data_IF_515010682660
#
_entry.id   IF_515010682660
#
_cell.length_a   1.000
_cell.length_b   1.000
_cell.length_c   1.000
_cell.angle_alpha   90.00
_cell.angle_beta   90.00
_cell.angle_gamma   90.00
#
_symmetry.space_group_name_H-M   'P 1'
#
loop_
_entity.id
_entity.type
_entity.pdbx_description
1 polymer ?
#
# COMPACT_ATOMS: atom_id res chain seq x y z
N UNK A 1 26.99 -13.48 9.83
CA UNK A 1 28.11 -12.60 9.12
C UNK A 1 28.92 -11.92 10.09
N UNK A 2 28.36 -11.18 10.58
CA UNK A 2 29.33 -10.38 11.82
C UNK A 2 29.71 -11.11 12.86
N UNK A 3 29.06 -12.18 13.04
CA UNK A 3 29.30 -13.65 14.52
C UNK A 3 30.40 -14.22 13.57
N UNK A 4 30.74 -14.68 12.32
CA UNK A 4 31.85 -15.46 11.36
C UNK A 4 32.92 -14.33 11.11
N UNK A 5 32.97 -13.27 11.20
CA UNK A 5 33.78 -11.83 11.11
C UNK A 5 34.21 -11.84 12.76
N UNK A 6 33.86 -12.50 13.65
CA UNK A 6 34.23 -11.82 15.25
C UNK A 6 33.61 -11.10 15.63
N UNK A 7 32.45 -11.30 15.19
CA UNK A 7 31.86 -9.73 16.01
C UNK A 7 30.76 -10.36 17.64
N UNK A 8 30.76 -9.19 18.21
CA UNK A 8 30.18 -9.64 19.28
C UNK A 8 28.56 -9.68 19.58
N UNK A 9 27.78 -9.26 18.85
CA UNK A 9 26.20 -9.15 18.38
C UNK A 9 25.50 -10.60 19.48
N UNK A 10 26.55 -11.98 19.18
CA UNK A 10 25.89 -12.68 19.49
C UNK A 10 24.36 -13.31 18.27
N UNK A 11 23.50 -14.52 19.13
CA UNK A 11 22.18 -14.43 18.32
C UNK A 11 21.36 -12.89 18.30
N UNK A 12 20.86 -12.54 17.69
CA UNK A 12 19.81 -11.60 17.05
C UNK A 12 18.45 -12.36 16.85
N UNK A 13 17.49 -12.57 18.22
CA UNK A 13 15.65 -13.31 17.18
C UNK A 13 14.59 -11.73 16.97
N UNK A 14 14.90 -12.47 15.73
CA UNK A 14 13.32 -11.71 15.16
C UNK A 14 12.24 -11.95 14.69
N UNK A 15 11.38 -11.15 15.47
CA UNK A 15 9.58 -11.79 14.95
C UNK A 15 9.17 -11.01 14.14
N UNK A 16 8.40 -11.94 13.12
CA UNK A 16 7.75 -10.74 12.18
C UNK A 16 6.03 -11.51 12.67
N UNK A 17 5.42 -10.52 13.21
CA UNK A 17 4.00 -10.57 13.46
C UNK A 17 3.42 -10.28 12.16
N UNK A 18 2.35 -10.89 11.67
CA UNK A 18 1.17 -10.76 10.55
C UNK A 18 -0.37 -11.36 11.13
N UNK A 19 -1.10 -10.30 10.88
CA UNK A 19 -2.77 -10.37 11.10
C UNK A 19 -3.46 -11.41 10.39
N UNK A 20 -2.80 -11.48 8.97
CA UNK A 20 -3.49 -12.42 8.19
C UNK A 20 -3.00 -13.90 8.73
N UNK A 21 -4.01 -14.98 8.48
CA UNK A 21 -4.07 -16.23 8.93
C UNK A 21 -2.79 -16.77 8.14
N UNK A 22 -2.43 -16.48 6.82
CA UNK A 22 -0.88 -16.92 5.93
C UNK A 22 -0.78 -15.45 5.39
N UNK A 23 0.48 -15.64 5.32
CA UNK A 23 1.53 -14.66 4.54
C UNK A 23 0.64 -14.45 2.98
N UNK A 24 0.75 -13.04 3.14
CA UNK A 24 0.14 -12.59 1.20
C UNK A 24 -1.29 -12.70 1.46
N UNK A 25 -2.02 -13.28 2.22
CA UNK A 25 -3.83 -13.15 1.86
C UNK A 25 -4.03 -11.82 2.21
N UNK A 26 -3.84 -11.23 2.71
CA UNK A 26 -4.51 -9.56 2.56
C UNK A 26 -3.67 -8.96 1.75
N UNK A 27 -2.91 -9.51 1.17
CA UNK A 27 -2.13 -8.88 0.01
C UNK A 27 -3.04 -8.59 -1.53
N UNK A 28 -2.84 -7.38 -1.58
CA UNK A 28 -4.05 -7.17 -3.09
C UNK A 28 -2.71 -8.00 -4.70
N UNK A 29 -3.19 -8.81 -5.17
CA UNK A 29 -2.59 -9.39 -6.10
C UNK A 29 -2.47 -8.05 -7.54
N UNK A 30 -1.39 -8.56 -7.95
CA UNK A 30 -1.41 -7.78 -9.45
C UNK A 30 -0.68 -6.01 -9.37
N UNK A 31 0.66 -5.92 -9.75
CA UNK A 31 1.02 -4.56 -9.62
C UNK A 31 2.39 -4.49 -10.34
N UNK A 32 2.59 -3.48 -10.57
CA UNK A 32 4.02 -3.13 -12.01
C UNK A 32 5.38 -2.68 -10.55
N UNK A 33 6.48 -3.35 -10.27
CA UNK A 33 7.17 -3.48 -9.47
C UNK A 33 8.34 -3.10 -10.23
N UNK A 34 9.36 -2.10 -9.48
CA UNK A 34 10.34 -1.67 -9.79
C UNK A 34 10.91 -3.06 -9.02
N UNK A 35 12.27 -3.49 -9.59
CA UNK A 35 12.96 -4.72 -9.03
C UNK A 35 14.44 -4.42 -8.13
N UNK A 36 14.78 -2.88 -7.89
CA UNK A 36 15.87 -2.63 -7.76
C UNK A 36 16.25 -2.97 -5.49
N UNK A 37 15.42 -2.71 -5.22
CA UNK A 37 15.20 -3.34 -3.23
C UNK A 37 15.51 -4.63 -3.69
N UNK A 38 14.78 -5.62 -4.46
CA UNK A 38 15.56 -7.37 -5.13
C UNK A 38 16.66 -7.04 -5.12
N UNK A 39 17.56 -6.72 -6.32
CA UNK A 39 18.80 -6.68 -6.34
C UNK A 39 19.65 -6.78 -5.18
N UNK A 40 19.52 -5.52 -4.78
CA UNK A 40 19.80 -4.90 -2.99
C UNK A 40 19.55 -5.77 -2.11
N UNK A 41 18.61 -6.70 -1.85
CA UNK A 41 19.03 -7.72 -0.93
C UNK A 41 19.06 -8.40 -1.23
N UNK A 42 19.34 -9.49 -2.59
CA UNK A 42 19.33 -10.40 -3.09
C UNK A 42 20.26 -10.58 -4.08
N UNK A 43 21.85 -10.23 -4.04
CA UNK A 43 22.42 -9.41 -4.77
C UNK A 43 22.83 -10.79 -5.83
N UNK A 44 22.97 -11.96 -5.16
CA UNK A 44 23.85 -13.04 -5.75
C UNK A 44 22.19 -13.80 -6.33
N UNK A 45 21.08 -13.79 -6.56
CA UNK A 45 19.79 -14.25 -7.22
C UNK A 45 19.42 -13.16 -8.89
N UNK A 46 19.46 -13.98 -9.61
CA UNK A 46 19.32 -13.68 -11.00
C UNK A 46 17.28 -13.12 -10.90
N UNK A 47 17.45 -12.47 -12.01
CA UNK A 47 16.02 -11.93 -12.64
C UNK A 47 14.84 -12.80 -12.55
N UNK A 48 15.43 -14.22 -12.35
CA UNK A 48 14.17 -15.44 -12.85
C UNK A 48 14.11 -15.99 -11.41
N UNK A 49 14.99 -15.80 -10.27
CA UNK A 49 14.75 -16.29 -8.92
C UNK A 49 14.07 -15.76 -8.39
N UNK A 50 13.35 -13.77 -8.76
CA UNK A 50 12.95 -13.65 -8.25
C UNK A 50 11.25 -13.58 -8.02
N UNK A 51 10.10 -13.50 -7.57
CA UNK A 51 8.51 -14.07 -8.04
C UNK A 51 8.09 -12.82 -8.85
N UNK A 52 8.55 -12.34 -9.95
CA UNK A 52 8.40 -11.28 -10.97
C UNK A 52 7.33 -12.26 -12.21
N UNK A 53 6.48 -11.73 -12.32
CA UNK A 53 5.44 -12.86 -13.10
C UNK A 53 6.49 -12.78 -15.19
N UNK A 54 6.11 -10.85 -15.27
CA UNK A 54 6.86 -10.86 -16.71
C UNK A 54 7.37 -9.55 -16.69
N UNK A 55 8.32 -9.29 -17.67
CA UNK A 55 9.05 -7.87 -17.45
C UNK A 55 7.89 -6.57 -18.60
N UNK A 56 7.68 -5.65 -18.39
CA UNK A 56 6.86 -4.74 -19.11
C UNK A 56 7.68 -4.12 -20.06
N UNK A 57 6.96 -5.16 -21.23
CA UNK A 57 7.43 -4.32 -22.78
C UNK A 57 6.59 -3.73 -23.57
N UNK A 58 5.42 -3.92 -23.09
CA UNK A 58 4.27 -2.60 -23.84
C UNK A 58 3.47 -2.09 -22.77
N UNK A 59 3.26 -0.63 -23.18
CA UNK A 59 2.20 0.31 -22.07
C UNK A 59 1.13 0.99 -22.62
N UNK A 60 0.06 1.05 -22.43
CA UNK A 60 -0.70 2.39 -23.27
C UNK A 60 -1.42 3.60 -22.32
N UNK A 61 -1.80 4.53 -22.36
CA UNK A 61 -2.32 5.57 -21.21
C UNK A 61 -3.35 5.68 -22.41
N UNK A 62 -4.93 5.94 -21.88
CA UNK A 62 -5.62 6.56 -22.20
C UNK A 62 -6.69 7.22 -21.60
N UNK A 63 -7.21 8.47 -21.47
CA UNK A 63 -8.19 9.70 -21.11
C UNK A 63 -10.07 8.97 -22.03
N UNK A 64 -10.53 8.80 -21.22
CA UNK A 64 -11.57 8.16 -21.35
C UNK A 64 -12.97 9.20 -21.18
N UNK A 65 -14.01 8.30 -21.69
CA UNK A 65 -15.30 9.23 -21.72
C UNK A 65 -16.58 7.83 -21.42
N UNK A 66 -17.28 8.03 -21.09
CA UNK A 66 -18.35 7.20 -21.22
C UNK A 66 -18.12 6.18 -22.05
N UNK A 67 -18.08 6.79 -23.34
CA UNK A 67 -18.06 5.46 -24.49
C UNK A 67 -17.24 5.50 -25.33
N UNK A 68 -15.51 6.08 -25.26
CA UNK A 68 -14.66 6.25 -26.01
C UNK A 68 -13.50 6.21 -25.25
N UNK A 69 -12.01 5.47 -25.73
CA UNK A 69 -11.17 5.95 -25.03
C UNK A 69 -10.11 6.36 -26.07
N UNK A 70 -9.58 7.40 -25.93
CA UNK A 70 -8.73 8.33 -26.25
C UNK A 70 -7.01 7.87 -25.63
N UNK A 71 -6.72 7.41 -26.51
CA UNK A 71 -5.00 6.91 -26.38
C UNK A 71 -4.40 8.34 -26.57
N UNK A 72 -3.36 8.22 -25.71
CA UNK A 72 -2.20 9.23 -25.44
C UNK A 72 -0.96 9.14 -25.11
N UNK A 73 0.24 9.69 -25.42
CA UNK A 73 1.41 9.30 -25.03
C UNK A 73 1.57 9.43 -23.58
N UNK A 74 2.58 8.23 -23.21
CA UNK A 74 2.33 7.93 -22.15
C UNK A 74 3.26 9.18 -21.21
N UNK A 75 3.08 9.77 -19.78
CA UNK A 75 3.55 10.39 -19.23
C UNK A 75 4.99 9.88 -18.59
N UNK A 76 5.47 10.76 -18.50
CA UNK A 76 7.24 10.25 -18.18
C UNK A 76 7.55 9.62 -17.08
N UNK A 77 6.21 9.92 -15.82
CA UNK A 77 6.32 9.44 -14.83
C UNK A 77 5.62 8.09 -14.48
N UNK A 78 5.05 7.99 -15.24
CA UNK A 78 4.13 6.72 -15.89
C UNK A 78 5.10 6.00 -16.69
N UNK A 79 6.00 5.73 -17.10
CA UNK A 79 7.29 4.98 -17.78
C UNK A 79 7.48 3.80 -17.14
N UNK A 80 7.06 2.39 -17.53
CA UNK A 80 7.55 1.15 -16.89
C UNK A 80 8.82 0.11 -17.38
N UNK A 81 9.53 0.77 -18.46
CA UNK A 81 10.07 0.39 -18.64
C UNK A 81 11.73 -0.16 -17.55
N UNK A 82 11.87 -1.42 -17.80
CA UNK A 82 12.52 -2.13 -16.45
C UNK A 82 11.65 -2.22 -15.37
N UNK A 83 10.24 -2.52 -15.10
CA UNK A 83 9.57 -2.89 -14.33
C UNK A 83 8.64 -3.91 -14.76
N UNK A 84 8.53 -4.55 -13.85
CA UNK A 84 8.22 -6.03 -13.55
C UNK A 84 6.51 -6.17 -13.49
N UNK A 85 5.82 -6.99 -13.94
CA UNK A 85 4.45 -7.28 -13.22
C UNK A 85 4.01 -8.08 -12.11
N UNK A 86 4.04 -8.14 -10.88
CA UNK A 86 4.17 -9.31 -10.08
C UNK A 86 2.72 -9.31 -9.44
N UNK A 87 2.65 -10.59 -8.49
CA UNK A 87 1.20 -10.68 -7.95
C UNK A 87 2.38 -10.23 -6.28
N UNK A 88 1.73 -9.03 -5.29
CA UNK A 88 2.15 -9.01 -4.26
C UNK A 88 2.03 -10.08 -2.98
N UNK A 89 0.80 -10.65 -3.06
CA UNK A 89 1.04 -11.94 -2.73
C UNK A 89 2.06 -12.88 -2.59
N UNK A 90 2.65 -13.04 -3.67
CA UNK A 90 3.41 -14.21 -4.19
C UNK A 90 4.78 -13.44 -3.90
N UNK A 91 5.07 -12.39 -3.97
CA UNK A 91 6.02 -11.21 -2.94
C UNK A 91 6.36 -11.71 -1.74
N UNK A 92 4.88 -11.46 -1.06
CA UNK A 92 4.92 -11.70 0.68
C UNK A 92 5.15 -12.52 0.98
N UNK A 93 4.52 -14.44 0.44
CA UNK A 93 5.18 -15.81 0.58
C UNK A 93 6.85 -16.03 0.27
N UNK A 94 6.74 -15.29 -0.79
CA UNK A 94 8.61 -15.66 -1.10
C UNK A 94 9.28 -14.99 -0.23
N UNK A 95 9.26 -13.96 0.23
CA UNK A 95 9.84 -13.19 1.26
C UNK A 95 10.08 -13.77 2.76
N UNK A 96 8.33 -14.23 2.41
CA UNK A 96 8.53 -15.33 4.34
C UNK A 96 9.35 -16.53 3.99
N UNK A 97 9.39 -17.08 3.37
CA UNK A 97 10.02 -18.72 2.99
C UNK A 97 11.64 -17.82 2.90
N UNK A 98 12.05 -16.91 2.48
CA UNK A 98 13.18 -16.37 2.38
C UNK A 98 13.71 -15.78 4.03
N UNK A 99 12.66 -15.59 4.65
CA UNK A 99 12.85 -14.97 6.36
C UNK A 99 13.19 -16.37 7.10
N UNK A 100 12.04 -17.59 6.91
CA UNK A 100 12.52 -18.27 7.76
C UNK A 100 13.50 -19.13 7.62
N UNK A 101 14.03 -19.11 5.97
CA UNK A 101 15.48 -19.83 5.55
C UNK A 101 16.56 -19.11 6.33
N UNK A 102 16.23 -17.87 6.95
CA UNK A 102 17.53 -17.55 7.61
C UNK A 102 17.16 -17.36 8.90
N UNK A 103 16.72 -18.30 9.43
CA UNK A 103 16.34 -18.23 11.58
C UNK A 103 15.68 -16.86 11.92
N UNK A 104 14.30 -16.57 10.80
CA UNK A 104 13.80 -15.57 11.43
C UNK A 104 12.38 -15.65 11.76
N UNK A 105 11.97 -16.06 12.65
CA UNK A 105 10.76 -16.34 13.25
C UNK A 105 9.42 -15.52 12.54
N UNK A 106 8.29 -16.58 11.71
CA UNK A 106 7.45 -15.49 11.03
C UNK A 106 5.91 -15.67 11.74
N UNK A 107 5.34 -15.10 12.58
CA UNK A 107 3.89 -15.75 13.09
C UNK A 107 2.94 -14.97 12.30
N UNK A 108 2.55 -15.70 10.99
CA UNK A 108 0.72 -15.42 10.95
C UNK A 108 -0.29 -15.80 12.06
N UNK A 109 -1.50 -14.94 11.68
CA UNK A 109 -2.63 -15.19 12.97
C UNK A 109 -2.80 -14.53 13.90
N UNK A 110 -1.03 -13.38 14.35
CA UNK A 110 -0.66 -12.71 15.47
C UNK A 110 -1.22 -11.26 14.99
N UNK A 111 -2.30 -10.62 15.08
CA UNK A 111 -2.72 -9.46 15.43
C UNK A 111 -2.50 -8.85 16.23
N UNK A 112 -1.64 -7.63 15.82
CA UNK A 112 -1.43 -6.66 17.36
C UNK A 112 -2.26 -5.73 18.07
N UNK A 113 -2.13 -5.42 19.24
CA UNK A 113 -3.17 -4.48 20.10
C UNK A 113 -2.74 -2.90 20.53
N UNK A 114 -1.37 -3.21 21.04
CA UNK A 114 -0.87 -2.16 21.24
C UNK A 114 0.71 -2.27 21.81
N UNK A 115 1.31 -0.79 21.74
CA UNK A 115 2.18 -1.00 22.25
C UNK A 115 2.68 -0.56 23.59
N UNK A 116 3.54 -1.41 23.78
CA UNK A 116 4.37 -1.80 25.08
C UNK A 116 5.50 -0.90 25.25
N UNK A 117 5.33 0.33 26.30
CA UNK A 117 6.31 1.49 26.71
C UNK A 117 6.67 1.38 27.58
N UNK A 118 7.61 1.84 28.40
CA UNK A 118 8.15 2.04 28.90
C UNK A 118 8.86 3.71 29.49
N UNK A 119 8.02 4.80 29.42
CA UNK A 119 8.61 6.27 30.00
C UNK A 119 7.78 6.59 28.11
N UNK A 120 8.65 7.42 27.81
CA UNK A 120 8.62 7.31 26.40
C UNK A 120 9.43 6.75 25.22
N UNK A 121 10.06 5.15 25.84
CA UNK A 121 10.96 4.01 24.79
C UNK A 121 9.52 3.26 24.40
N UNK A 122 9.22 2.77 23.27
CA UNK A 122 8.80 1.40 22.91
C UNK A 122 9.71 0.32 23.25
N UNK A 123 9.21 -0.72 24.37
CA UNK A 123 9.55 -1.94 24.56
C UNK A 123 8.99 -2.99 24.18
N UNK A 124 8.15 -3.36 23.27
CA UNK A 124 7.55 -4.27 22.30
C UNK A 124 6.29 -4.03 21.99
N UNK A 125 5.26 -5.12 21.78
CA UNK A 125 4.10 -5.03 22.04
C UNK A 125 3.08 -5.89 22.47
N UNK A 126 1.91 -6.02 22.37
CA UNK A 126 0.75 -6.76 22.96
C UNK A 126 0.26 -7.67 21.82
N UNK A 127 -0.13 -8.71 21.65
CA UNK A 127 -1.01 -9.14 20.95
C UNK A 127 -2.45 -9.29 21.27
N UNK A 128 -3.32 -8.95 20.16
CA UNK A 128 -5.00 -9.41 20.53
C UNK A 128 -5.25 -10.69 20.72
N UNK A 129 -5.57 -10.64 21.71
CA UNK A 129 -6.54 -12.79 22.55
C UNK A 129 -7.50 -12.74 21.20
N UNK A 130 -7.57 -14.14 21.33
CA UNK A 130 -7.97 -15.16 20.28
C UNK A 130 -8.44 -15.95 21.43
N UNK A 131 -9.24 -16.97 20.30
CA UNK A 131 -10.34 -17.96 21.02
C UNK A 131 -11.32 -17.28 22.16
N UNK A 132 -12.35 -15.93 21.72
CA UNK A 132 -13.38 -15.38 22.56
C UNK A 132 -14.80 -15.20 21.88
N UNK A 133 -15.30 -15.25 22.79
CA UNK A 133 -16.86 -15.39 22.56
C UNK A 133 -16.81 -13.75 22.19
N UNK A 134 -18.10 -13.58 21.57
CA UNK A 134 -18.88 -12.38 21.31
C UNK A 134 -18.99 -11.54 22.50
N UNK A 135 -18.54 -12.05 23.57
CA UNK A 135 -18.61 -10.87 25.04
C UNK A 135 -17.36 -10.80 25.33
N UNK A 136 -16.76 -11.38 25.02
CA UNK A 136 -15.07 -11.26 25.00
C UNK A 136 -14.36 -12.12 26.15
N UNK A 137 -14.83 -12.59 26.62
CA UNK A 137 -14.46 -13.61 27.33
C UNK A 137 -14.14 -15.14 26.55
N UNK A 138 -13.08 -15.90 27.12
CA UNK A 138 -12.30 -17.43 26.87
C UNK A 138 -13.98 -18.37 26.58
N UNK A 139 -13.69 -18.80 25.19
CA UNK A 139 -14.25 -19.61 24.46
C UNK A 139 -13.44 -20.67 24.00
N UNK A 140 -13.50 -22.16 24.75
CA UNK A 140 -12.89 -23.55 23.67
C UNK A 140 -11.55 -23.61 23.98
N UNK A 141 -10.93 -23.88 23.50
CA UNK A 141 -9.66 -24.93 24.29
C UNK A 141 -8.44 -24.18 23.41
N UNK A 142 -8.80 -23.07 22.33
CA UNK A 142 -8.05 -22.56 21.61
C UNK A 142 -8.09 -21.01 22.15
N UNK A 143 -7.97 -20.73 23.32
CA UNK A 143 -8.36 -19.80 23.71
C UNK A 143 -7.07 -19.27 24.42
N UNK A 144 -6.52 -18.26 23.42
CA UNK A 144 -4.99 -17.68 23.98
C UNK A 144 -5.34 -16.32 24.47
N UNK A 145 -4.80 -15.60 25.59
CA UNK A 145 -4.72 -14.59 26.43
C UNK A 145 -4.04 -13.70 25.42
N UNK A 146 -3.69 -11.92 25.75
CA UNK A 146 -2.88 -11.21 25.25
C UNK A 146 -1.50 -11.76 25.73
N UNK A 147 -0.67 -11.79 25.04
CA UNK A 147 1.10 -11.88 25.24
C UNK A 147 1.43 -10.63 25.20
N UNK A 148 2.28 -10.66 25.97
CA UNK A 148 3.27 -9.33 25.72
C UNK A 148 5.07 -10.08 25.18
N UNK A 149 5.05 -9.43 23.91
CA UNK A 149 6.13 -9.39 23.27
C UNK A 149 7.26 -8.64 23.35
N UNK A 150 8.48 -8.49 23.70
CA UNK A 150 9.46 -7.46 23.99
C UNK A 150 10.76 -7.50 23.45
N UNK A 151 11.18 -6.44 22.90
CA UNK A 151 11.84 -6.20 21.91
C UNK A 151 12.85 -4.88 22.20
N UNK A 152 14.13 -4.85 21.83
CA UNK A 152 15.23 -3.97 21.93
C UNK A 152 14.32 -2.90 20.77
N UNK A 153 14.04 -2.82 19.86
CA UNK A 153 13.50 -2.06 18.89
C UNK A 153 12.20 -2.78 17.66
N UNK A 154 11.17 -2.28 18.05
CA UNK A 154 9.84 -2.28 17.17
C UNK A 154 9.54 -1.77 15.85
N UNK A 155 9.94 -2.26 14.42
CA UNK A 155 9.54 -1.94 13.36
C UNK A 155 8.08 -1.75 13.24
N UNK A 156 7.77 -0.44 13.33
CA UNK A 156 6.31 -0.42 12.73
C UNK A 156 6.21 -0.43 11.13
N UNK A 157 5.66 -1.72 10.15
CA UNK A 157 5.09 -2.04 9.10
C UNK A 157 3.83 -2.39 8.97
N UNK A 158 2.94 -1.64 9.08
CA UNK A 158 1.55 -1.67 9.27
C UNK A 158 0.74 -1.51 7.79
N UNK A 159 1.64 -0.79 7.40
CA UNK A 159 1.07 -0.40 5.76
C UNK A 159 0.19 1.01 6.20
N UNK A 160 -0.66 1.27 5.13
CA UNK A 160 -1.66 2.44 4.71
C UNK A 160 -2.27 2.46 6.34
N UNK A 161 -1.84 3.70 6.90
CA UNK A 161 -2.99 4.10 8.09
C UNK A 161 -2.69 2.84 9.34
N UNK A 162 -1.22 2.26 9.64
CA UNK A 162 -1.31 1.45 10.65
C UNK A 162 -2.04 1.95 12.25
N UNK A 163 -2.75 0.87 12.82
CA UNK A 163 -3.28 1.74 13.82
C UNK A 163 -2.13 2.16 15.24
N UNK A 164 -1.22 1.28 15.67
CA UNK A 164 0.26 1.49 16.39
C UNK A 164 0.89 2.54 15.25
N UNK A 165 1.15 2.67 14.52
CA UNK A 165 2.11 3.96 13.70
C UNK A 165 1.19 4.97 13.78
N UNK A 166 -0.17 5.52 13.52
CA UNK A 166 -0.87 6.64 14.03
C UNK A 166 -1.24 6.64 15.81
N UNK A 167 -1.20 5.88 16.98
CA UNK A 167 -0.81 6.25 17.87
C UNK A 167 0.23 6.40 18.66
N UNK A 168 1.35 5.93 17.61
CA UNK A 168 2.63 6.55 18.30
C UNK A 168 2.77 7.84 18.01
N UNK A 169 2.44 8.39 16.54
CA UNK A 169 2.59 9.52 16.09
C UNK A 169 1.93 10.71 16.77
N UNK A 170 0.52 10.40 16.98
CA UNK A 170 -0.13 10.97 18.18
C UNK A 170 0.52 11.16 19.57
N UNK A 171 0.96 10.13 19.90
CA UNK A 171 1.19 10.33 21.13
C UNK A 171 2.80 10.77 21.28
N UNK A 172 3.48 10.63 20.48
CA UNK A 172 4.84 11.15 20.41
C UNK A 172 4.84 12.76 19.76
N UNK A 173 3.79 13.48 19.69
CA UNK A 173 3.48 14.49 19.01
C UNK A 173 4.22 14.88 17.44
N UNK A 174 4.40 13.99 16.81
CA UNK A 174 5.37 13.88 15.39
C UNK A 174 4.56 14.36 14.66
N UNK A 175 4.47 15.78 13.81
CA UNK A 175 3.78 16.04 12.44
C UNK A 175 4.23 15.81 11.64
N UNK A 176 3.61 16.39 9.88
CA UNK A 176 4.04 16.40 9.08
C UNK A 176 3.72 17.81 8.27
N UNK A 177 4.08 18.53 7.70
CA UNK A 177 3.86 19.68 6.83
C UNK A 177 2.54 20.14 6.26
N UNK A 178 2.00 18.59 5.59
CA UNK A 178 0.27 18.86 5.28
C UNK A 178 -0.31 17.05 5.97
N UNK A 179 -1.19 17.16 6.48
CA UNK A 179 -1.87 16.13 6.59
C UNK A 179 -1.69 15.16 5.61
N UNK A 180 -1.85 13.46 5.60
CA UNK A 180 -1.81 12.89 5.27
C UNK A 180 -3.26 12.20 4.40
N UNK A 181 -3.46 12.43 3.20
CA UNK A 181 -4.53 11.60 2.31
C UNK A 181 -4.14 10.80 1.39
N UNK A 182 -5.15 10.26 1.28
CA UNK A 182 -5.30 9.10 0.91
C UNK A 182 -6.38 8.09 -0.47
N UNK A 183 -5.86 7.52 -1.28
CA UNK A 183 -6.96 6.77 -2.16
C UNK A 183 -7.32 5.26 -1.49
N UNK A 184 -8.59 4.72 -2.22
CA UNK A 184 -8.96 3.99 -2.42
C UNK A 184 -8.92 2.98 -3.57
N UNK A 185 -8.28 2.13 -3.89
CA UNK A 185 -8.17 1.55 -4.47
C UNK A 185 -8.85 -0.13 -4.62
N UNK A 186 -9.99 -0.20 -5.51
CA UNK A 186 -10.61 -1.64 -5.58
C UNK A 186 -10.11 -2.18 -6.87
N UNK A 187 -9.87 -3.66 -6.79
CA UNK A 187 -9.56 -4.05 -7.90
C UNK A 187 -10.11 -5.77 -7.93
N UNK A 188 -9.97 -6.61 -9.01
CA UNK A 188 -10.47 -7.75 -9.48
C UNK A 188 -9.08 -8.52 -10.27
N UNK A 189 -9.09 -10.08 -9.86
CA UNK A 189 -8.18 -10.35 -10.88
C UNK A 189 -9.09 -11.52 -11.70
N UNK A 190 -9.08 -11.65 -12.55
CA UNK A 190 -10.04 -12.22 -13.91
C UNK A 190 -9.12 -13.31 -14.60
N UNK A 191 -9.53 -14.42 -14.97
CA UNK A 191 -9.18 -15.79 -15.96
C UNK A 191 -9.62 -15.17 -17.04
N UNK A 192 -9.63 -14.75 -17.90
CA UNK A 192 -9.80 -14.72 -19.50
C UNK A 192 -9.52 -15.49 -20.55
N UNK A 193 -10.39 -15.25 -21.57
CA UNK A 193 -10.32 -15.99 -22.95
C UNK A 193 -9.25 -15.70 -24.26
N UNK A 194 -9.57 -14.10 -23.48
CA UNK A 194 -8.17 -12.86 -24.67
C UNK A 194 -7.35 -12.34 -23.74
N UNK A 195 -6.29 -12.51 -24.30
CA UNK A 195 -4.66 -12.36 -23.40
C UNK A 195 -5.06 -10.86 -23.77
N UNK A 196 -4.17 -10.02 -22.69
CA UNK A 196 -4.03 -8.40 -22.83
C UNK A 196 -2.27 -8.43 -22.87
N UNK A 197 -1.70 -8.23 -23.66
CA UNK A 197 -0.47 -7.90 -24.16
C UNK A 197 0.42 -6.32 -23.70
N UNK A 198 0.29 -5.74 -22.59
CA UNK A 198 0.05 -4.57 -22.40
C UNK A 198 -0.04 -4.09 -21.23
N UNK A 199 0.34 -3.37 -20.22
CA UNK A 199 -0.19 -2.54 -19.14
C UNK A 199 -1.55 -1.83 -20.03
N UNK A 200 -2.11 -1.62 -19.45
CA UNK A 200 -3.32 -0.42 -19.57
C UNK A 200 -3.44 0.75 -18.65
N UNK A 201 -3.43 2.17 -18.42
CA UNK A 201 -3.64 2.80 -17.71
C UNK A 201 -5.09 3.92 -18.12
N UNK A 202 -5.64 4.28 -17.05
CA UNK A 202 -6.94 5.19 -18.32
C UNK A 202 -6.88 6.05 -16.72
N UNK A 203 -7.49 7.86 -17.45
CA UNK A 203 -8.07 8.49 -16.79
C UNK A 203 -9.19 9.05 -16.93
N UNK A 204 -9.67 9.80 -16.04
CA UNK A 204 -10.87 10.45 -16.21
C UNK A 204 -12.16 9.99 -15.96
N UNK A 205 -12.70 9.59 -16.89
CA UNK A 205 -14.22 8.11 -16.64
C UNK A 205 -13.78 7.02 -15.98
N UNK A 206 -14.28 6.52 -15.35
CA UNK A 206 -15.83 6.74 -14.69
C UNK A 206 -15.48 7.71 -13.48
N UNK A 207 -14.73 8.68 -13.15
CA UNK A 207 -14.16 9.52 -12.02
C UNK A 207 -15.38 10.61 -12.21
N UNK A 208 -15.65 11.31 -11.43
CA UNK A 208 -15.60 12.83 -11.78
C UNK A 208 -14.86 13.77 -11.30
N UNK A 209 -14.66 15.13 -12.03
CA UNK A 209 -13.84 15.68 -12.94
C UNK A 209 -13.19 16.74 -11.77
N UNK A 210 -13.57 16.24 -10.41
CA UNK A 210 -13.35 16.78 -8.86
C UNK A 210 -12.21 15.55 -8.18
N UNK A 211 -12.75 14.71 -8.90
CA UNK A 211 -11.70 13.27 -8.11
C UNK A 211 -10.45 13.04 -8.48
N UNK A 212 -9.69 13.09 -7.88
CA UNK A 212 -8.31 12.05 -8.78
C UNK A 212 -8.19 11.19 -8.56
N UNK A 213 -7.98 10.43 -9.83
CA UNK A 213 -7.48 9.05 -10.18
C UNK A 213 -7.14 8.18 -11.03
N UNK A 214 -7.67 7.38 -11.33
CA UNK A 214 -7.84 6.40 -12.55
C UNK A 214 -7.99 4.82 -12.59
N UNK A 215 -7.67 4.24 -13.54
CA UNK A 215 -7.81 2.71 -13.63
C UNK A 215 -6.90 2.16 -14.12
N UNK A 216 -6.81 0.68 -14.17
CA UNK A 216 -5.51 0.36 -14.69
C UNK A 216 -5.91 -1.55 -15.21
N UNK A 217 -5.19 -2.03 -16.00
CA UNK A 217 -5.38 -3.83 -16.71
C UNK A 217 -3.90 -3.57 -16.43
N UNK A 218 -3.96 -4.81 -16.01
CA UNK A 218 -2.42 -5.78 -16.52
C UNK A 218 -2.11 -7.14 -16.24
N UNK A 219 -1.55 -7.78 -17.61
CA UNK A 219 -1.36 -9.05 -17.82
C UNK A 219 -0.84 -9.98 -16.49
N UNK A 220 -1.46 -10.56 -15.78
CA UNK A 220 -0.59 -11.29 -14.67
C UNK A 220 -0.06 -12.71 -15.56
N UNK A 221 -0.75 -13.06 -16.73
CA UNK A 221 -0.51 -14.31 -17.58
C UNK A 221 -0.93 -14.11 -18.55
N UNK A 222 -0.89 -14.83 -19.84
CA UNK A 222 -1.71 -14.80 -21.09
C UNK A 222 -3.20 -15.16 -20.53
N UNK A 223 -3.71 -15.67 -19.69
CA UNK A 223 -5.21 -15.97 -18.80
C UNK A 223 -5.60 -15.11 -17.81
N UNK A 224 -4.64 -14.71 -16.94
CA UNK A 224 -4.99 -13.62 -15.62
C UNK A 224 -4.72 -12.11 -16.21
N UNK A 225 -6.37 -11.12 -15.50
CA UNK A 225 -5.84 -10.08 -15.58
C UNK A 225 -6.18 -9.49 -14.69
N UNK A 226 -5.27 -8.37 -13.94
CA UNK A 226 -5.81 -7.52 -12.75
C UNK A 226 -6.30 -6.77 -13.27
N UNK A 227 -7.74 -6.25 -13.26
CA UNK A 227 -8.07 -4.90 -13.07
C UNK A 227 -8.61 -4.14 -11.84
N UNK A 228 -8.51 -2.99 -12.00
CA UNK A 228 -8.76 -1.67 -10.74
C UNK A 228 -9.30 -0.14 -11.34
N UNK A 229 -9.40 0.50 -10.20
CA UNK A 229 -10.27 1.35 -9.82
C UNK A 229 -9.41 2.38 -8.77
N UNK A 230 -8.54 3.12 -8.55
CA UNK A 230 -8.11 3.63 -7.59
C UNK A 230 -8.57 5.43 -8.22
N UNK A 231 -9.06 5.68 -6.27
CA UNK A 231 -9.60 7.10 -6.16
C UNK A 231 -9.17 7.74 -4.93
N UNK A 232 -8.48 8.92 -5.06
CA UNK A 232 -8.35 9.64 -3.74
C UNK A 232 -9.62 9.78 -2.80
N UNK A 233 -9.70 9.90 -1.49
CA UNK A 233 -10.90 10.02 -0.97
C UNK A 233 -10.83 11.24 -0.34
N UNK A 234 -10.68 12.19 -1.02
CA UNK A 234 -10.48 13.75 -1.40
C UNK A 234 -11.95 14.53 -2.11
N UNK A 235 -12.47 13.41 -2.69
CA UNK A 235 -13.99 13.43 -3.32
C UNK A 235 -15.07 14.35 -2.87
N UNK A 236 -15.47 15.08 -3.52
CA UNK A 236 -16.74 16.20 -2.51
C UNK A 236 -17.97 15.76 -2.54
N UNK A 237 -18.17 14.60 -3.46
CA UNK A 237 -19.46 13.96 -3.26
C UNK A 237 -20.08 12.69 -1.94
N UNK A 238 -20.07 12.43 -1.33
CA UNK A 238 -19.79 11.35 0.13
C UNK A 238 -21.12 10.05 -0.42
N UNK A 239 -21.51 10.24 -1.21
CA UNK A 239 -22.57 9.07 -2.08
C UNK A 239 -21.68 8.78 -3.32
N UNK A 240 -20.85 8.89 -3.28
CA UNK A 240 -19.53 8.47 -4.73
C UNK A 240 -19.67 6.92 -4.02
N UNK A 241 -19.30 5.70 -5.13
CA UNK A 241 -19.44 4.63 -4.61
C UNK A 241 -18.16 3.84 -5.49
N UNK A 242 -16.99 3.68 -4.87
CA UNK A 242 -15.81 3.42 -5.57
C UNK A 242 -16.33 2.18 -6.40
N UNK A 243 -16.99 1.11 -5.57
CA UNK A 243 -17.29 -0.15 -6.04
C UNK A 243 -18.49 -0.29 -7.51
N UNK A 244 -19.34 1.03 -7.21
CA UNK A 244 -19.92 0.69 -8.40
C UNK A 244 -19.61 1.44 -9.58
N UNK A 245 -18.38 2.45 -9.08
CA UNK A 245 -17.64 3.32 -10.17
C UNK A 245 -16.57 2.02 -11.35
N UNK A 246 -16.33 0.65 -10.56
CA UNK A 246 -15.57 -0.27 -10.68
C UNK A 246 -16.34 -1.11 -11.67
N UNK A 247 -17.67 -1.03 -11.48
CA UNK A 247 -18.42 -2.17 -12.07
C UNK A 247 -19.15 -1.37 -13.31
N UNK A 248 -19.05 0.06 -13.38
CA UNK A 248 -19.59 1.00 -14.55
C UNK A 248 -18.42 0.73 -15.61
N UNK A 249 -17.03 0.98 -15.22
CA UNK A 249 -15.62 0.81 -15.94
C UNK A 249 -15.79 -0.69 -16.50
N UNK A 250 -16.22 -1.80 -15.98
CA UNK A 250 -15.94 -2.58 -16.84
C UNK A 250 -17.24 -3.02 -18.12
N UNK A 251 -17.81 -2.28 -18.02
CA UNK A 251 -18.73 -2.01 -19.10
C UNK A 251 -18.37 -1.50 -20.16
N UNK A 252 -17.44 -0.61 -20.30
CA UNK A 252 -16.64 0.08 -21.24
C UNK A 252 -15.89 -0.97 -22.33
N UNK A 253 -15.93 -0.30 -23.56
CA UNK A 253 -15.96 -1.41 -24.71
C UNK A 253 -14.23 -1.51 -24.33
N UNK A 254 -13.30 -0.80 -23.78
CA UNK A 254 -11.93 -0.55 -23.60
C UNK A 254 -11.63 -2.36 -22.51
N UNK A 255 -12.57 -2.54 -21.46
CA UNK A 255 -12.32 -3.28 -20.56
C UNK A 255 -13.17 -4.47 -21.49
N UNK A 256 -14.65 -3.98 -21.18
CA UNK A 256 -15.67 -5.54 -21.49
C UNK A 256 -14.88 -6.48 -22.56
N UNK A 257 -14.33 -5.99 -23.71
CA UNK A 257 -13.35 -6.63 -24.77
C UNK A 257 -12.44 -7.63 -24.42
N UNK A 258 -11.84 -7.60 -23.12
CA UNK A 258 -10.97 -8.62 -22.44
C UNK A 258 -11.75 -9.43 -21.31
N UNK A 259 -12.56 -8.92 -20.42
CA UNK A 259 -13.12 -9.40 -19.21
C UNK A 259 -14.59 -10.26 -20.15
N UNK A 260 -15.37 -9.94 -20.74
CA UNK A 260 -16.41 -10.24 -21.67
C UNK A 260 -16.48 -12.15 -21.53
N UNK A 261 -16.93 -12.98 -20.97
CA UNK A 261 -16.28 -14.37 -21.04
C UNK A 261 -15.65 -14.97 -20.69
N UNK A 262 -14.92 -14.21 -19.71
CA UNK A 262 -14.20 -14.67 -18.03
C UNK A 262 -14.93 -14.76 -17.31
N UNK A 263 -14.00 -15.01 -15.99
CA UNK A 263 -14.52 -15.33 -14.96
C UNK A 263 -13.43 -14.33 -13.41
N UNK A 264 -14.62 -13.76 -13.16
CA UNK A 264 -13.54 -13.18 -11.66
C UNK A 264 -13.07 -13.85 -10.50
N UNK A 265 -11.73 -14.20 -10.33
CA UNK A 265 -11.47 -15.43 -9.00
C UNK A 265 -11.27 -14.42 -7.96
N UNK A 266 -11.16 -13.28 -8.30
CA UNK A 266 -10.34 -12.63 -6.54
C UNK A 266 -10.57 -11.08 -6.94
N UNK A 267 -10.94 -11.02 -5.84
CA UNK A 267 -11.75 -9.10 -5.42
C UNK A 267 -10.63 -8.74 -3.69
N UNK A 268 -10.55 -7.45 -4.39
CA UNK A 268 -10.17 -7.07 -3.61
C UNK A 268 -10.08 -5.14 -3.63
N UNK A 269 -9.85 -4.87 -2.23
CA UNK A 269 -9.87 -3.52 -1.90
C UNK A 269 -8.76 -3.20 -0.60
N UNK A 270 -7.90 -1.51 -0.76
CA UNK A 270 -6.66 -0.99 -0.64
C UNK A 270 -6.71 -0.04 -0.22
N UNK A 271 -6.54 0.66 0.95
CA UNK A 271 -6.47 2.28 0.68
C UNK A 271 -4.66 2.21 0.47
N UNK A 272 -4.32 3.72 0.06
CA UNK A 272 -2.46 4.21 -0.61
C UNK A 272 -2.44 5.28 0.07
N UNK A 273 -1.31 5.58 0.72
CA UNK A 273 -1.34 6.93 0.97
C UNK A 273 -0.61 7.93 -0.45
N UNK A 274 -1.48 9.25 -0.40
CA UNK A 274 -1.22 9.87 -1.14
C UNK A 274 -1.01 11.60 -1.37
N UNK A 275 -0.75 11.71 -0.37
CA UNK A 275 0.11 12.67 0.58
C UNK A 275 1.62 13.32 -0.20
N UNK A 276 2.23 12.26 -0.20
CA UNK A 276 3.41 12.74 -0.72
C UNK A 276 4.66 13.36 -0.03
N UNK A 277 5.39 13.77 -0.23
CA UNK A 277 6.72 14.54 0.45
C UNK A 277 6.25 15.22 1.72
N UNK A 278 5.12 16.31 1.01
CA UNK A 278 4.89 16.93 2.56
C UNK A 278 3.74 15.90 3.88
N UNK A 279 3.55 15.05 3.03
CA UNK A 279 2.95 14.43 4.43
C UNK A 279 3.84 13.20 5.07
N UNK A 280 4.27 13.27 4.75
CA UNK A 280 6.31 12.40 5.38
C UNK A 280 6.05 12.97 6.65
N UNK A 281 6.42 12.13 8.11
CA UNK A 281 6.23 12.39 9.26
C UNK A 281 7.87 12.87 9.44
N UNK A 282 7.89 14.32 10.23
CA UNK A 282 9.23 15.01 10.11
C UNK A 282 10.28 13.74 11.00
N UNK A 283 10.03 13.10 11.85
CA UNK A 283 10.64 12.02 12.70
C UNK A 283 9.79 10.68 12.33
N UNK A 284 10.50 9.59 11.91
CA UNK A 284 10.44 8.43 11.50
C UNK A 284 10.66 7.30 12.50
N UNK A 285 11.51 7.73 13.37
CA UNK A 285 11.82 6.66 14.63
C UNK A 285 11.57 7.28 15.79
N UNK A 286 11.89 6.71 16.69
CA UNK A 286 12.20 7.00 18.30
C UNK A 286 12.35 6.31 19.31
N UNK A 287 12.75 6.55 20.43
CA UNK A 287 13.04 5.37 21.40
C UNK A 287 12.77 3.82 21.17
N UNK A 288 13.52 3.46 20.79
CA UNK A 288 12.99 1.51 20.34
C UNK A 288 12.08 1.39 19.37
N UNK A 289 11.55 2.31 18.10
CA UNK A 289 10.55 2.41 17.21
C UNK A 289 11.61 2.66 16.09
N UNK A 290 11.08 2.45 14.84
CA UNK A 290 11.24 2.65 13.64
C UNK A 290 9.83 2.60 12.91
N UNK A 291 9.32 3.61 12.05
CA UNK A 291 8.43 3.72 10.86
C UNK A 291 9.05 3.30 9.57
N UNK A 292 8.28 1.77 8.92
CA UNK A 292 8.63 1.86 7.23
C UNK A 292 7.59 1.80 6.49
N UNK A 293 8.04 2.01 5.14
CA UNK A 293 7.15 1.83 4.12
C UNK A 293 5.70 2.55 3.94
N UNK A 294 4.67 2.06 3.84
CA UNK A 294 3.33 3.56 3.52
C UNK A 294 3.25 3.74 5.06
N UNK A 295 3.26 3.22 6.06
CA UNK A 295 3.40 3.63 7.42
C UNK A 295 3.83 4.93 7.59
N UNK A 296 4.89 4.71 7.19
CA UNK A 296 5.65 6.01 6.96
C UNK A 296 5.29 7.02 5.85
N UNK A 297 4.27 6.58 4.61
CA UNK A 297 3.62 7.12 3.63
C UNK A 297 4.64 7.40 2.40
N UNK A 298 5.54 6.29 2.51
CA UNK A 298 6.76 6.31 1.06
C UNK A 298 6.04 5.86 0.18
N UNK A 299 5.32 6.41 -1.01
CA UNK A 299 4.26 6.34 -1.72
C UNK A 299 4.39 7.07 -2.97
N UNK A 300 4.91 7.37 -3.88
CA UNK A 300 5.12 8.05 -5.37
C UNK A 300 4.09 7.83 -5.95
N UNK A 301 3.13 8.93 -5.93
CA UNK A 301 2.09 8.58 -6.46
C UNK A 301 1.32 8.81 -8.00
N UNK A 302 2.51 9.54 -8.70
CA UNK A 302 2.84 10.30 -9.91
C UNK A 302 3.03 8.93 -10.75
N UNK A 303 3.88 8.14 -10.01
CA UNK A 303 4.47 7.23 -11.05
C UNK A 303 4.17 5.57 -10.09
N UNK A 304 2.73 5.41 -9.50
CA UNK A 304 1.86 4.09 -8.78
C UNK A 304 3.16 3.41 -8.29
N UNK A 305 3.85 3.98 -7.62
CA UNK A 305 5.17 3.40 -6.79
C UNK A 305 5.52 3.16 -5.74
N UNK A 306 5.42 1.97 -4.97
CA UNK A 306 5.21 2.18 -3.18
C UNK A 306 6.36 0.96 -2.78
N UNK A 307 5.98 -0.17 -3.48
CA UNK A 307 6.58 -1.65 -2.93
C UNK A 307 8.38 -1.56 -2.88
N UNK A 308 9.02 -0.71 -3.89
CA UNK A 308 10.14 -0.87 -3.73
C UNK A 308 11.31 0.23 -2.88
N UNK A 309 10.15 1.23 -2.46
CA UNK A 309 10.09 2.19 -1.48
C UNK A 309 10.08 1.59 -0.01
N UNK A 310 8.84 0.74 0.26
CA UNK A 310 8.82 0.23 1.43
C UNK A 310 10.14 -1.06 1.62
N UNK A 311 10.41 -1.35 0.46
CA UNK A 311 11.49 -2.79 0.68
C UNK A 311 12.95 -1.65 1.12
N UNK A 312 13.17 -0.75 0.27
CA UNK A 312 14.50 -0.13 0.53
C UNK A 312 14.49 0.60 2.01
N UNK A 313 13.06 1.15 2.55
CA UNK A 313 13.03 1.29 3.95
C UNK A 313 13.39 0.81 4.82
N UNK A 314 13.02 -0.50 4.76
CA UNK A 314 13.17 -1.96 5.40
C UNK A 314 14.41 -2.02 5.53
N UNK A 315 14.92 -2.10 4.26
CA UNK A 315 16.81 -2.00 4.03
C UNK A 315 17.47 -1.48 5.03
N UNK A 316 17.07 0.27 4.80
CA UNK A 316 17.90 1.17 5.68
C UNK A 316 17.53 0.71 7.14
N UNK A 317 16.77 0.59 7.79
CA UNK A 317 15.67 0.19 8.76
C UNK A 317 16.68 -0.72 9.64
N UNK A 318 16.54 -1.68 8.78
CA UNK A 318 17.46 -3.50 9.43
C UNK A 318 19.09 -2.56 9.45
N UNK A 319 19.84 -1.89 8.56
CA UNK A 319 21.36 -1.41 8.84
C UNK A 319 21.47 -0.58 10.09
N UNK A 320 20.85 0.37 10.17
CA UNK A 320 20.01 1.04 11.66
C UNK A 320 20.26 0.47 12.44
N UNK A 321 19.61 -0.42 12.78
CA UNK A 321 18.72 -1.26 13.94
C UNK A 321 20.20 -2.36 14.59
N UNK A 322 20.85 -2.68 13.12
CA UNK A 322 22.27 -2.88 13.69
C UNK A 322 23.11 -2.35 13.89
N UNK A 323 23.49 -1.32 13.57
CA UNK A 323 24.35 -0.17 14.25
C UNK A 323 23.99 0.22 15.71
N UNK A 324 22.77 0.03 16.31
CA UNK A 324 22.54 0.58 17.49
C UNK A 324 22.69 -0.29 18.25
N UNK A 325 22.41 -1.58 17.78
CA UNK A 325 22.64 -3.37 19.02
C UNK A 325 23.87 -3.57 19.06
N UNK A 326 24.72 -3.15 17.81
CA UNK A 326 26.64 -3.14 18.02
C UNK A 326 26.96 -2.19 19.20
N UNK A 327 25.93 -1.03 19.08
CA UNK A 327 26.29 -0.35 20.47
C UNK A 327 25.39 -0.42 21.86
N UNK A 328 24.61 -1.16 21.70
CA UNK A 328 24.05 -1.43 23.31
C UNK A 328 23.22 -0.33 23.14
N UNK A 329 22.81 0.33 22.61
CA UNK A 329 21.80 1.60 22.51
C UNK A 329 20.98 1.88 21.07
N UNK A 330 19.27 1.72 21.57
CA UNK A 330 18.33 1.75 21.18
C UNK A 330 17.67 3.16 21.29
N UNK A 331 18.67 4.16 21.57
CA UNK A 331 17.55 5.31 21.91
C UNK A 331 17.13 6.04 20.32
N UNK A 332 16.33 7.07 20.82
CA UNK A 332 16.14 7.61 19.60
C UNK A 332 17.23 8.57 18.99
N UNK A 333 18.28 8.84 19.58
CA UNK A 333 19.59 9.67 19.01
C UNK A 333 20.35 8.35 18.28
N UNK A 334 20.16 7.02 18.79
CA UNK A 334 20.57 6.12 18.22
C UNK A 334 20.46 5.46 17.03
N UNK A 335 19.05 5.67 16.97
CA UNK A 335 18.18 5.15 15.25
C UNK A 335 18.40 6.48 14.68
N UNK A 336 18.11 8.03 15.10
CA UNK A 336 18.14 8.98 14.23
C UNK A 336 18.56 8.73 12.26
N UNK A 337 19.83 7.89 12.51
CA UNK A 337 21.08 7.57 11.83
C UNK A 337 19.70 6.85 10.26
N UNK A 338 18.51 6.66 10.43
CA UNK A 338 17.75 5.63 9.72
C UNK A 338 16.94 7.04 9.32
N UNK A 339 16.42 7.72 9.71
CA UNK A 339 15.60 9.27 9.29
C UNK A 339 16.51 9.72 8.20
N UNK A 340 18.28 9.96 8.52
CA UNK A 340 18.29 10.37 7.65
C UNK A 340 19.17 9.71 6.56
N UNK A 341 19.13 8.20 6.94
CA UNK A 341 19.06 7.85 5.72
C UNK A 341 18.38 7.73 4.43
N UNK A 342 16.83 7.73 4.91
CA UNK A 342 15.88 8.02 4.29
C UNK A 342 15.68 9.18 3.35
N UNK A 343 16.30 10.12 4.35
CA UNK A 343 16.30 11.97 3.86
C UNK A 343 17.17 11.91 2.53
N UNK A 344 18.22 10.83 2.29
CA UNK A 344 19.21 11.25 1.95
C UNK A 344 19.31 10.02 0.40
N UNK A 345 17.96 9.36 0.24
CA UNK A 345 17.63 8.36 -0.58
C UNK A 345 16.81 8.82 -1.58
N UNK A 346 16.93 7.80 -2.55
CA UNK A 346 15.72 7.88 -3.84
C UNK A 346 14.64 8.07 -3.42
N UNK A 347 13.93 7.79 -1.68
CA UNK A 347 12.97 7.62 -1.64
C UNK A 347 12.27 9.32 -1.58
N UNK A 348 12.91 10.08 -0.39
CA UNK A 348 12.79 11.49 0.00
C UNK A 348 13.27 12.24 -2.09
N UNK A 349 14.66 11.91 -2.40
CA UNK A 349 14.61 12.32 -3.68
C UNK A 349 13.38 12.37 -5.11
N UNK A 350 12.45 11.29 -4.97
CA UNK A 350 11.60 10.66 -5.89
C UNK A 350 9.93 11.73 -5.62
N UNK A 351 10.28 11.47 -4.07
CA UNK A 351 9.06 12.39 -3.69
C UNK A 351 9.09 13.72 -3.89
N UNK A 352 10.49 14.60 -3.42
CA UNK A 352 10.61 16.09 -3.10
C UNK A 352 10.56 16.31 -5.38
N UNK A 353 11.12 15.58 -5.91
CA UNK A 353 10.74 16.22 -6.93
C UNK A 353 9.08 15.83 -7.52
N UNK A 354 8.51 15.20 -7.27
CA UNK A 354 7.19 15.29 -7.29
C UNK A 354 5.98 15.63 -6.41
N UNK A 355 6.58 16.33 -5.63
CA UNK A 355 5.95 16.78 -4.11
C UNK A 355 4.45 17.43 -4.40
N UNK A 356 4.15 18.24 -5.72
CA UNK A 356 2.82 18.79 -5.99
C UNK A 356 2.34 18.01 -6.89
N UNK A 357 2.51 16.78 -7.63
CA UNK A 357 2.02 16.26 -8.20
C UNK A 357 0.27 15.92 -8.33
N UNK A 358 0.61 15.17 -7.29
CA UNK A 358 -1.19 14.82 -7.07
C UNK A 358 -1.68 15.86 -6.24
N UNK A 359 -1.12 17.11 -5.34
CA UNK A 359 -1.96 17.87 -5.09
C UNK A 359 -2.06 19.03 -6.15
N UNK A 360 -1.61 18.76 -7.48
CA UNK A 360 -2.25 19.94 -8.19
C UNK A 360 -3.79 19.57 -8.56
N UNK A 361 -3.83 18.62 -8.18
CA UNK A 361 -5.37 17.98 -9.09
C UNK A 361 -6.71 18.48 -8.34
N UNK A 362 -6.48 19.04 -7.07
CA UNK A 362 -7.26 19.85 -5.93
C UNK A 362 -7.87 20.70 -7.05
N UNK A 363 -7.45 21.39 -7.79
CA UNK A 363 -7.98 22.46 -8.72
C UNK A 363 -8.26 22.18 -9.99
N UNK A 364 -8.96 20.79 -10.22
CA UNK A 364 -9.84 19.70 -11.03
C UNK A 364 -8.29 19.41 -11.82
N UNK A 365 -9.00 18.42 -13.09
CA UNK A 365 -8.65 17.85 -13.83
C UNK A 365 -7.48 18.08 -14.71
N UNK A 366 -8.03 19.42 -15.67
CA UNK A 366 -7.31 19.87 -16.42
C UNK A 366 -6.25 20.91 -15.97
N UNK A 367 -6.50 21.99 -14.72
CA UNK A 367 -5.87 22.86 -14.55
C UNK A 367 -4.50 22.35 -13.56
N UNK A 368 -4.93 20.42 -13.09
CA UNK A 368 -3.55 20.02 -12.46
C UNK A 368 -2.85 19.37 -13.63
N UNK A 369 -3.63 18.81 -14.94
CA UNK A 369 -2.96 18.34 -15.68
C UNK A 369 -1.94 18.53 -16.20
N UNK A 370 -1.94 20.36 -16.55
CA UNK A 370 -0.82 21.85 -16.77
C UNK A 370 0.06 21.87 -16.02
N UNK A 371 -0.42 21.88 -14.79
CA UNK A 371 0.90 22.11 -13.69
C UNK A 371 1.74 20.40 -13.44
N UNK A 372 1.16 19.41 -13.43
CA UNK A 372 2.23 17.89 -13.47
C UNK A 372 2.92 18.11 -14.59
N UNK A 373 2.56 18.42 -16.30
CA UNK A 373 3.30 18.69 -17.05
C UNK A 373 4.72 19.27 -17.00
N UNK A 374 4.49 20.20 -16.24
CA UNK A 374 5.46 21.64 -15.88
C UNK A 374 6.15 20.92 -15.06
N UNK A 375 5.62 20.17 -13.62
CA UNK A 375 6.67 19.91 -12.62
C UNK A 375 7.42 18.08 -13.58
N UNK A 376 6.83 17.54 -14.50
CA UNK A 376 7.90 16.86 -15.03
C UNK A 376 8.99 17.21 -15.73
N UNK A 377 8.92 18.32 -16.88
CA UNK A 377 9.87 18.57 -17.20
C UNK A 377 10.98 19.41 -16.43
N UNK A 378 10.36 20.26 -15.53
CA UNK A 378 11.37 20.90 -14.83
C UNK A 378 11.81 20.56 -13.37
N UNK A 379 11.27 18.69 -13.19
CA UNK A 379 11.70 18.09 -12.28
C UNK A 379 11.40 18.63 -10.68
N UNK A 380 9.99 19.14 -11.20
CA UNK A 380 9.32 20.05 -9.59
C UNK A 380 9.71 20.89 -9.16
N UNK A 381 11.34 21.38 -9.93
CA UNK A 381 10.88 23.06 -9.79
C UNK A 381 9.54 24.34 -10.12
N UNK A 382 8.75 23.46 -10.99
CA UNK A 382 7.27 24.91 -11.61
C UNK A 382 6.75 23.87 -11.55
N UNK A 383 5.29 24.75 -11.44
CA UNK A 383 5.37 25.30 -10.31
C UNK A 383 6.17 25.38 -9.18
N UNK A 384 6.35 25.99 -8.61
CA UNK A 384 7.23 26.08 -7.48
C UNK A 384 6.77 26.26 -5.64
N UNK A 385 7.12 26.08 -4.79
CA UNK A 385 6.06 26.39 -3.58
C UNK A 385 5.66 24.98 -2.88
N UNK A 386 5.14 25.08 -1.92
CA UNK A 386 4.17 23.88 -1.12
C UNK A 386 2.36 24.41 -1.41
N UNK A 387 2.08 23.17 -2.29
CA UNK A 387 0.03 23.26 -2.44
C UNK A 387 0.19 22.48 -0.37
N UNK A 388 -0.50 23.47 -0.19
CA UNK A 388 -1.02 23.01 1.27
C UNK A 388 -2.45 22.30 1.17
N UNK A 389 -2.51 21.54 2.16
CA UNK A 389 -4.61 20.66 1.53
C UNK A 389 -4.31 20.41 2.81
N UNK A 390 -6.26 20.41 2.98
CA UNK A 390 -6.86 19.69 4.45
C UNK A 390 -7.00 18.20 4.59
N UNK A 391 -7.65 17.62 5.26
CA UNK A 391 -7.41 16.37 5.42
C UNK A 391 -8.59 15.86 4.35
N UNK A 392 -8.78 14.49 3.83
CA UNK A 392 -9.96 14.07 2.92
C UNK A 392 -11.48 14.13 2.74
N UNK A 393 -11.87 14.16 4.31
CA UNK A 393 -13.04 14.44 4.78
C UNK A 393 -13.67 16.23 4.71
N UNK A 394 -12.78 16.68 4.93
CA UNK A 394 -12.70 18.33 5.40
C UNK A 394 -14.07 18.93 4.07
N UNK A 395 -13.64 18.69 2.85
CA UNK A 395 -15.11 19.38 1.91
C UNK A 395 -15.99 18.16 1.38
N UNK A 396 -16.36 16.88 1.93
CA UNK A 396 -16.81 16.08 1.36
C UNK A 396 -18.34 16.14 2.14
N UNK A 397 -19.08 16.54 0.86
CA UNK A 397 -20.93 17.07 1.07
C UNK A 397 -21.65 16.22 0.51
N UNK A 398 -22.64 15.99 0.43
CA UNK A 398 -23.91 15.63 -0.50
C UNK A 398 -24.15 16.33 -1.71
N UNK A 399 -24.14 15.82 -2.63
CA UNK A 399 -23.80 17.06 -4.02
C UNK A 399 -24.71 15.99 -5.07
N UNK A 400 -25.40 17.10 -5.43
CA UNK A 400 -26.24 16.54 -6.63
C UNK A 400 -27.10 14.97 -6.67
N UNK A 401 -27.38 14.36 -7.88
CA UNK A 401 -28.22 12.93 -7.72
C UNK A 401 -26.83 11.62 -7.44
N UNK A 402 -27.34 10.84 -6.84
CA UNK A 402 -26.75 9.40 -6.84
C UNK A 402 -26.11 9.21 -8.39
N UNK A 403 -24.83 8.90 -8.43
CA UNK A 403 -24.83 7.99 -9.94
C UNK A 403 -25.78 6.90 -10.06
N UNK A 404 -26.51 6.47 -11.14
CA UNK A 404 -27.25 5.38 -11.26
C UNK A 404 -26.59 3.69 -10.57
N UNK A 405 -26.98 3.20 -10.11
CA UNK A 405 -26.24 2.08 -9.64
C UNK A 405 -26.42 1.12 -10.98
N UNK A 406 -24.86 0.05 -10.91
CA UNK A 406 -25.27 -0.67 -11.38
C UNK A 406 -26.22 -1.99 -11.20
N UNK A 407 -26.99 -2.56 -12.26
CA UNK A 407 -27.73 -3.82 -11.42
C UNK A 407 -26.60 -5.12 -11.94
N UNK A 408 -26.22 -6.02 -10.99
CA UNK A 408 -25.18 -6.72 -11.03
C UNK A 408 -25.62 -8.25 -11.74
N UNK A 409 -25.21 -8.55 -12.92
CA UNK A 409 -25.36 -9.65 -13.89
C UNK A 409 -25.02 -10.92 -13.03
N UNK A 410 -24.03 -11.01 -12.34
CA UNK A 410 -23.21 -12.39 -11.70
C UNK A 410 -22.28 -12.69 -13.00
N UNK A 411 -21.72 -12.20 -13.86
CA UNK A 411 -20.95 -12.64 -15.15
C UNK A 411 -19.78 -11.94 -15.36
N UNK A 412 -20.27 -10.28 -15.79
CA UNK A 412 -19.51 -9.16 -15.88
C UNK A 412 -19.45 -8.28 -14.91
N UNK A 413 -20.65 -8.09 -13.89
CA UNK A 413 -20.58 -6.75 -12.84
C UNK A 413 -21.05 -7.87 -11.53
N UNK A 414 -20.85 -7.46 -10.76
CA UNK A 414 -21.15 -8.09 -9.09
C UNK A 414 -21.41 -7.41 -8.44
N UNK A 415 -22.30 -7.92 -7.38
CA UNK A 415 -22.85 -6.71 -5.98
C UNK A 415 -21.57 -6.80 -5.14
N UNK A 416 -21.55 -5.97 -4.18
CA UNK A 416 -20.38 -5.81 -3.03
C UNK A 416 -20.30 -7.11 -2.35
N UNK A 417 -21.83 -8.08 -2.05
CA UNK A 417 -21.51 -9.38 -1.44
C UNK A 417 -20.85 -10.40 -2.08
N UNK A 418 -20.87 -10.40 -3.47
CA UNK A 418 -20.26 -11.54 -4.27
C UNK A 418 -18.69 -10.98 -4.37
N UNK A 419 -18.28 -9.96 -4.36
CA UNK A 419 -16.86 -9.19 -4.60
C UNK A 419 -16.24 -10.01 -3.19
N UNK A 420 -17.48 -9.56 -1.77
CA UNK A 420 -16.33 -9.58 -0.62
C UNK A 420 -15.94 -11.37 -0.62
N UNK A 421 -17.32 -12.12 -0.98
CA UNK A 421 -17.32 -13.23 -1.13
C UNK A 421 -15.80 -13.77 -1.69
N UNK A 422 -16.01 -13.35 -3.12
CA UNK A 422 -14.31 -13.50 -3.64
C UNK A 422 -12.77 -12.81 -3.16
N UNK A 423 -13.23 -12.41 -2.17
CA UNK A 423 -12.04 -11.53 -1.56
C UNK A 423 -10.93 -12.54 -0.88
N UNK A 424 -11.47 -13.78 -0.40
CA UNK A 424 -11.29 -14.87 0.72
C UNK A 424 -11.19 -14.46 2.01
N UNK A 425 -11.55 -13.09 2.13
CA UNK A 425 -11.35 -12.68 3.30
C UNK A 425 -12.53 -13.56 4.40
N UNK A 426 -12.07 -14.08 5.72
CA UNK A 426 -12.96 -15.03 6.72
C UNK A 426 -13.25 -13.64 7.70
N UNK A 427 -13.86 -13.47 8.36
CA UNK A 427 -14.34 -12.87 10.00
C UNK A 427 -14.21 -13.49 10.74
N UNK A 428 -13.51 -13.70 11.73
CA UNK A 428 -12.69 -14.75 12.59
C UNK A 428 -13.95 -14.54 13.92
N UNK A 429 -14.56 -16.03 13.83
CA UNK A 429 -15.39 -16.03 14.91
C UNK A 429 -15.09 -16.43 16.41
N UNK A 430 -13.47 -16.02 16.53
CA UNK A 430 -12.62 -16.36 17.82
C UNK A 430 -12.50 -15.25 18.73
N UNK A 431 -13.14 -13.84 17.68
CA UNK A 431 -13.16 -12.30 18.47
C UNK A 431 -14.06 -11.85 18.57
N UNK A 432 -14.17 -10.69 19.25
CA UNK A 432 -15.42 -9.74 19.59
C UNK A 432 -15.73 -9.34 18.38
N UNK A 433 -16.81 -8.83 18.26
CA UNK A 433 -17.00 -8.27 16.62
C UNK A 433 -16.72 -6.88 17.10
N UNK A 434 -15.90 -6.21 15.96
CA UNK A 434 -15.82 -5.03 15.56
C UNK A 434 -16.90 -3.80 16.11
N UNK A 435 -18.05 -3.81 15.73
CA UNK A 435 -19.53 -3.07 16.16
C UNK A 435 -19.78 -3.93 17.54
N UNK A 436 -19.07 -3.20 19.01
CA UNK A 436 -19.97 -3.07 19.97
C UNK A 436 -21.49 -2.21 19.03
N UNK A 437 -22.08 -2.43 19.48
CA UNK A 437 -23.56 -1.62 19.63
C UNK A 437 -23.89 -1.79 21.05
N UNK A 438 -24.04 -0.14 21.59
CA UNK A 438 -24.32 -0.42 22.76
C UNK A 438 -25.45 -0.45 22.82
N UNK A 439 -26.79 -1.06 24.02
CA UNK A 439 -27.60 -0.82 24.19
C UNK A 439 -28.28 0.37 24.43
#
# INVERSE_FOLDING_TARGET
KDNEDGGSLGEIEIGVLEKAGTLGEHNLSGAVVNPSAFKELFPELSMEDFPLRRPVTKESVYVMTESKAFRIPTPPTMKNHGNYIASISEIVRWMGEKAEGLGINVFPGFPVDSLLVEGDKVIGVRTTPAGLDRNGEPSGADAMPAMDLTAQVTVLAEGTRGPLSQAWLDWQGVTSENPQIFALGVKEVWEVKKPLDRIIHTMAWPLPSDAFGGSFMYPLSDTEIAVGLVVGLDYRDGRFDVHNELQRMKLHPLFRQYLEGGEMVEWGAKTIPEGGYYSVPKRRHGDGVILVGDAAGYVEVSSLKGIHYAMHSGIMAARQIFVALKKGDTSEAALAGYTTAVDQSVIMKDLKERRNMRLAFKGGFLSGGVKATLMSLTKGALPGGKISIEEDAADTKRLGAAADKVVPDGKLTFSKVDAVYKSGNQTRDDIPSHLLVGE
#
